data_IF_341893443268
#
_entry.id   IF_341893443268
#
_cell.length_a   1.000
_cell.length_b   1.000
_cell.length_c   1.000
_cell.angle_alpha   90.00
_cell.angle_beta   90.00
_cell.angle_gamma   90.00
#
_symmetry.space_group_name_H-M   'P 1'
#
loop_
_entity.id
_entity.type
_entity.pdbx_description
1 polymer ?
#
# COMPACT_ATOMS: atom_id res chain seq x y z
N UNK A 1 6.17 4.46 12.75
CA UNK A 1 7.54 4.40 13.65
C UNK A 1 8.55 4.96 12.56
N UNK A 2 9.36 5.85 13.14
CA UNK A 2 10.04 6.39 11.84
C UNK A 2 11.67 5.92 12.34
N UNK A 3 12.35 5.83 10.69
CA UNK A 3 13.71 5.12 11.18
C UNK A 3 14.74 5.60 10.12
N UNK A 4 15.73 6.33 10.43
CA UNK A 4 16.81 7.66 10.43
C UNK A 4 17.08 6.18 8.77
N UNK A 5 17.79 7.15 7.36
CA UNK A 5 18.06 5.87 6.41
C UNK A 5 19.40 6.85 6.26
N UNK A 6 20.61 6.27 5.87
CA UNK A 6 21.54 7.36 5.68
C UNK A 6 22.17 7.06 4.33
N UNK A 7 22.19 7.43 3.11
CA UNK A 7 22.30 7.12 1.60
C UNK A 7 23.64 8.03 1.53
N UNK A 8 24.24 7.26 0.19
CA UNK A 8 25.22 8.62 -0.67
C UNK A 8 24.29 8.66 -1.89
N UNK A 9 24.55 10.31 -2.06
CA UNK A 9 24.31 11.17 -3.15
C UNK A 9 24.93 11.90 -3.97
N UNK A 10 24.67 12.48 -5.45
CA UNK A 10 25.60 13.11 -6.03
C UNK A 10 25.57 14.63 -5.04
N UNK A 11 27.00 15.28 -4.94
CA UNK A 11 26.93 16.71 -4.23
C UNK A 11 26.20 17.23 -5.33
N UNK A 12 26.07 17.44 -6.01
CA UNK A 12 24.99 18.67 -6.67
C UNK A 12 23.17 18.57 -6.37
N UNK A 13 23.14 17.08 -6.06
CA UNK A 13 21.13 17.23 -6.18
C UNK A 13 21.88 17.34 -4.48
N UNK A 14 22.50 16.99 -3.92
CA UNK A 14 22.71 17.28 -2.24
C UNK A 14 22.30 18.74 -2.20
N UNK A 15 23.18 19.67 -2.71
CA UNK A 15 22.95 20.65 -2.90
C UNK A 15 21.51 21.81 -3.18
N UNK A 16 21.20 20.88 -4.57
CA UNK A 16 19.89 21.48 -5.19
C UNK A 16 18.92 20.66 -3.87
N UNK A 17 18.56 19.83 -3.44
CA UNK A 17 17.62 19.69 -2.08
C UNK A 17 17.51 20.55 -1.15
N UNK A 18 19.00 20.86 -0.91
CA UNK A 18 18.97 21.86 0.25
C UNK A 18 18.52 23.25 0.17
N UNK A 19 18.61 23.75 -0.79
CA UNK A 19 18.52 25.11 -2.12
C UNK A 19 17.00 24.97 -2.51
N UNK A 20 16.44 24.17 -2.51
CA UNK A 20 14.89 23.91 -3.59
C UNK A 20 14.40 23.59 -2.14
N UNK A 21 14.25 22.61 -1.27
CA UNK A 21 13.27 22.18 -0.51
C UNK A 21 13.83 22.50 0.84
N UNK A 22 14.64 23.05 1.46
CA UNK A 22 15.00 23.81 2.52
C UNK A 22 15.35 22.84 3.84
N UNK A 23 15.97 23.45 4.84
CA UNK A 23 16.60 22.21 6.25
C UNK A 23 15.38 21.73 6.62
N UNK A 24 15.04 20.84 6.89
CA UNK A 24 14.29 19.86 7.64
C UNK A 24 12.88 19.39 6.78
N UNK A 25 12.59 19.55 5.27
CA UNK A 25 11.85 19.37 4.67
C UNK A 25 12.10 17.97 3.55
N UNK A 26 13.38 17.85 3.55
CA UNK A 26 14.06 17.08 2.64
C UNK A 26 14.04 15.47 2.95
N UNK A 27 13.91 15.21 4.43
CA UNK A 27 13.42 13.74 5.01
C UNK A 27 12.06 13.30 4.23
N UNK A 28 11.21 14.64 4.35
CA UNK A 28 9.75 14.31 4.32
C UNK A 28 9.43 14.36 2.47
N UNK A 29 9.79 14.86 1.94
CA UNK A 29 10.35 15.06 0.26
C UNK A 29 10.59 13.90 -0.07
N UNK A 30 11.83 12.75 0.41
CA UNK A 30 12.57 11.51 -0.33
C UNK A 30 11.25 10.77 -0.20
N UNK A 31 10.74 10.65 1.27
CA UNK A 31 9.26 9.84 1.45
C UNK A 31 8.38 9.73 0.63
N UNK A 32 7.80 11.38 0.64
CA UNK A 32 6.93 11.23 -0.10
C UNK A 32 7.12 10.71 -1.57
N UNK A 33 7.86 11.18 -2.26
CA UNK A 33 8.47 10.24 -3.80
C UNK A 33 8.60 8.72 -3.45
N UNK A 34 9.21 8.63 -2.32
CA UNK A 34 9.56 6.81 -2.91
C UNK A 34 8.18 5.97 -2.44
N UNK A 35 7.11 6.64 -1.67
CA UNK A 35 6.12 6.16 -1.24
C UNK A 35 5.00 5.13 -2.06
N UNK A 36 5.41 5.56 -3.36
CA UNK A 36 4.36 4.78 -4.35
C UNK A 36 4.99 3.67 -5.30
N UNK A 37 6.56 3.67 -4.60
CA UNK A 37 7.08 2.44 -5.46
C UNK A 37 7.51 1.88 -4.57
N UNK A 38 7.57 1.89 -3.07
CA UNK A 38 8.09 1.02 -1.78
C UNK A 38 6.48 0.24 -1.01
N UNK A 39 5.45 1.28 -1.31
CA UNK A 39 4.59 1.25 -0.69
C UNK A 39 3.43 0.73 -1.62
N UNK A 40 3.50 -0.31 -2.40
CA UNK A 40 2.55 -0.43 -3.09
C UNK A 40 1.33 -0.89 -2.42
N UNK A 41 0.26 -0.03 -1.85
CA UNK A 41 -1.25 -0.42 -1.62
C UNK A 41 -1.05 -2.59 -1.90
N UNK A 42 -0.83 -2.83 -0.27
CA UNK A 42 -1.05 -4.40 -0.20
C UNK A 42 -2.37 -4.75 -0.31
N UNK A 43 -3.05 -3.50 0.41
CA UNK A 43 -4.50 -3.77 0.57
C UNK A 43 -5.18 -3.98 -0.82
N UNK A 44 -4.80 -3.41 -1.95
CA UNK A 44 -5.37 -3.07 -3.46
C UNK A 44 -4.62 -4.76 -4.07
N UNK A 45 -3.26 -4.78 -4.36
CA UNK A 45 -2.94 -5.90 -4.19
C UNK A 45 -3.29 -7.36 -3.77
N UNK A 46 -3.76 -7.68 -2.27
CA UNK A 46 -4.62 -8.35 -1.70
C UNK A 46 -6.54 -8.26 -2.35
N UNK A 47 -6.89 -7.41 -2.50
CA UNK A 47 -8.05 -7.38 -3.01
C UNK A 47 -8.43 -8.21 -4.48
N UNK A 48 -6.89 -7.15 -5.19
CA UNK A 48 -6.98 -7.83 -6.90
C UNK A 48 -7.04 -9.67 -6.62
N UNK A 49 -5.58 -10.04 -5.77
CA UNK A 49 -5.68 -11.05 -5.74
C UNK A 49 -7.38 -12.29 -4.73
N UNK A 50 -7.77 -11.69 -4.07
CA UNK A 50 -9.09 -11.75 -3.70
C UNK A 50 -10.18 -12.01 -4.58
N UNK A 51 -10.74 -11.20 -5.48
CA UNK A 51 -10.85 -10.85 -6.65
C UNK A 51 -11.10 -11.72 -7.86
N UNK A 52 -9.92 -12.14 -7.61
CA UNK A 52 -9.34 -13.31 -8.64
C UNK A 52 -9.73 -15.12 -8.31
N UNK A 53 -9.93 -15.37 -7.30
CA UNK A 53 -10.37 -16.28 -6.77
C UNK A 53 -11.83 -16.56 -6.39
N UNK A 54 -12.69 -16.71 -7.74
CA UNK A 54 -14.29 -16.76 -7.67
C UNK A 54 -14.55 -18.08 -7.64
N UNK A 55 -13.64 -18.86 -7.17
CA UNK A 55 -14.02 -20.30 -6.24
C UNK A 55 -14.30 -20.06 -4.76
N UNK A 56 -13.73 -19.36 -4.01
CA UNK A 56 -14.04 -18.72 -2.59
C UNK A 56 -15.05 -18.26 -2.84
N UNK A 57 -15.35 -17.19 -3.41
CA UNK A 57 -16.80 -16.14 -3.70
C UNK A 57 -18.03 -17.01 -3.90
N UNK A 58 -18.03 -18.26 -4.51
CA UNK A 58 -18.89 -19.07 -4.83
C UNK A 58 -19.20 -19.93 -3.58
N UNK A 59 -18.22 -20.48 -2.85
CA UNK A 59 -18.14 -21.11 -1.41
C UNK A 59 -19.29 -20.04 -0.63
N UNK A 60 -18.49 -19.14 -0.72
CA UNK A 60 -18.87 -17.80 0.44
C UNK A 60 -20.35 -17.68 0.13
N UNK A 61 -21.24 -17.41 -0.98
CA UNK A 61 -22.50 -17.52 -1.43
C UNK A 61 -23.28 -18.56 -1.15
N UNK A 62 -22.67 -19.67 -1.35
CA UNK A 62 -23.22 -20.38 -0.82
C UNK A 62 -23.54 -20.63 0.56
N UNK A 63 -22.26 -20.69 1.56
CA UNK A 63 -22.76 -20.18 2.84
C UNK A 63 -23.46 -19.52 3.33
N UNK A 64 -23.61 -18.22 2.56
CA UNK A 64 -24.50 -17.25 3.10
C UNK A 64 -26.08 -17.59 2.92
N UNK A 65 -26.13 -18.19 1.69
CA UNK A 65 -27.42 -18.61 1.06
C UNK A 65 -27.84 -19.57 1.49
N UNK A 66 -27.00 -20.51 2.49
CA UNK A 66 -27.57 -21.59 3.11
C UNK A 66 -28.68 -21.89 4.20
N UNK A 67 -28.92 -20.80 5.45
CA UNK A 67 -29.97 -20.55 6.42
C UNK A 67 -31.45 -20.01 5.46
N UNK A 68 -31.37 -19.76 3.81
CA UNK A 68 -32.63 -19.16 3.90
C UNK A 68 -33.95 -20.52 3.37
N UNK A 69 -33.09 -21.46 3.25
CA UNK A 69 -34.00 -23.12 3.27
C UNK A 69 -34.22 -23.65 4.79
N UNK A 70 -33.91 -23.01 5.85
CA UNK A 70 -34.15 -24.22 6.79
C UNK A 70 -35.10 -23.50 7.70
N UNK A 71 -35.74 -22.49 7.63
CA UNK A 71 -37.14 -21.90 8.18
C UNK A 71 -37.94 -22.24 7.47
N UNK A 72 -38.57 -23.01 7.04
CA UNK A 72 -39.74 -23.46 6.21
C UNK A 72 -39.85 -25.21 6.89
N UNK A 73 -40.27 -25.17 8.38
CA UNK A 73 -40.77 -26.38 8.94
C UNK A 73 -41.73 -25.68 9.97
#
# INVERSE_FOLDING_TARGET
MQKKLTISIDEQVYNGLYAVIGKGAISQFIEDLLRPYVIQDELDAAYKLMAEDQERETEALLWAEALIGDGKK
#
